data_IF_464362956238
#
_entry.id   IF_464362956238
#
_cell.length_a   1.000
_cell.length_b   1.000
_cell.length_c   1.000
_cell.angle_alpha   90.00
_cell.angle_beta   90.00
_cell.angle_gamma   90.00
#
_symmetry.space_group_name_H-M   'P 1'
#
loop_
_entity.id
_entity.type
_entity.pdbx_description
1 polymer ?
#
# COMPACT_ATOMS: atom_id res chain seq x y z
N UNK A 1 -0.88 6.80 -12.87
CA UNK A 1 -0.97 7.67 -11.63
C UNK A 1 0.35 8.19 -11.64
N UNK A 2 1.52 8.21 -12.05
CA UNK A 2 2.87 8.45 -11.70
C UNK A 2 3.04 10.03 -11.60
N UNK A 3 2.54 10.81 -12.57
CA UNK A 3 2.19 12.15 -12.77
C UNK A 3 1.25 12.62 -12.04
N UNK A 4 0.67 11.95 -11.13
CA UNK A 4 -0.61 12.54 -10.20
C UNK A 4 0.21 12.33 -8.77
N UNK A 5 0.70 11.51 -8.37
CA UNK A 5 1.75 11.59 -7.55
C UNK A 5 2.93 12.68 -7.85
N UNK A 6 3.71 12.72 -8.91
CA UNK A 6 5.25 13.74 -9.02
C UNK A 6 3.94 15.16 -8.62
N UNK A 7 2.81 15.34 -9.04
CA UNK A 7 2.15 16.30 -8.87
C UNK A 7 2.01 16.61 -7.65
N UNK A 8 1.48 15.91 -6.82
CA UNK A 8 1.29 15.99 -5.35
C UNK A 8 1.96 16.02 -4.31
N UNK A 9 3.53 16.05 -4.95
CA UNK A 9 4.55 16.13 -4.39
C UNK A 9 5.44 17.38 -4.66
N UNK A 10 4.83 18.07 -5.62
CA UNK A 10 5.17 19.22 -6.11
C UNK A 10 6.77 19.32 -6.95
N UNK A 11 6.41 18.31 -7.95
CA UNK A 11 7.46 17.77 -8.61
C UNK A 11 7.13 17.68 -10.34
N UNK A 12 8.19 17.47 -10.81
CA UNK A 12 7.84 17.70 -12.49
C UNK A 12 6.64 16.29 -12.99
N UNK A 13 6.00 16.21 -13.86
CA UNK A 13 5.21 15.06 -13.77
C UNK A 13 5.74 13.94 -14.31
N UNK A 14 7.09 13.99 -14.88
CA UNK A 14 8.06 12.82 -15.09
C UNK A 14 8.67 12.63 -14.32
N UNK A 15 8.71 12.89 -12.82
CA UNK A 15 9.82 12.89 -12.18
C UNK A 15 10.18 11.15 -11.81
N UNK A 16 8.96 10.34 -11.75
CA UNK A 16 9.43 9.40 -11.38
C UNK A 16 9.58 8.48 -12.29
N UNK A 17 9.38 8.86 -13.62
CA UNK A 17 9.13 7.76 -14.75
C UNK A 17 10.56 6.92 -14.95
N UNK A 18 11.70 7.54 -14.45
CA UNK A 18 13.21 7.11 -14.35
C UNK A 18 13.20 6.11 -13.40
N UNK A 19 12.55 6.04 -12.25
CA UNK A 19 12.61 5.05 -11.42
C UNK A 19 11.63 4.01 -11.49
N UNK A 20 10.80 3.98 -12.91
CA UNK A 20 9.92 3.03 -12.97
C UNK A 20 10.12 2.64 -14.41
N UNK A 21 11.22 2.18 -14.91
CA UNK A 21 11.83 1.96 -15.69
C UNK A 21 11.74 -0.04 -16.48
N UNK A 22 12.29 -0.38 -15.45
CA UNK A 22 11.50 -1.86 -15.21
C UNK A 22 11.05 -2.23 -13.82
N UNK A 23 9.48 -2.01 -14.14
CA UNK A 23 9.57 -1.78 -12.78
C UNK A 23 8.66 -3.22 -12.22
N UNK A 24 9.35 -3.46 -11.12
CA UNK A 24 8.53 -4.91 -10.59
C UNK A 24 6.32 -5.11 -10.22
N UNK A 25 6.43 -5.91 -10.40
CA UNK A 25 5.10 -5.90 -10.14
C UNK A 25 4.41 -7.71 -9.83
N UNK A 26 3.60 -7.34 -8.82
CA UNK A 26 2.60 -8.63 -9.14
C UNK A 26 1.01 -8.72 -8.91
N UNK A 27 0.73 -9.49 -9.20
CA UNK A 27 -0.98 -10.27 -8.75
C UNK A 27 -1.43 -11.48 -8.14
N UNK A 28 -2.14 -10.39 -6.45
CA UNK A 28 -2.32 -11.59 -5.66
C UNK A 28 -4.08 -11.64 -6.17
N UNK A 29 -4.56 -12.68 -6.55
CA UNK A 29 -5.51 -13.28 -6.60
C UNK A 29 -6.52 -14.15 -5.12
N UNK A 30 -7.09 -13.29 -4.23
CA UNK A 30 -7.36 -13.74 -3.34
C UNK A 30 -9.36 -14.39 -3.22
N UNK A 31 -9.69 -15.47 -2.46
CA UNK A 31 -10.90 -15.89 -2.59
C UNK A 31 -11.12 -15.92 -0.70
N UNK A 32 -11.86 -15.29 -0.25
CA UNK A 32 -12.84 -15.02 1.22
C UNK A 32 -13.94 -15.29 0.81
N UNK A 33 -14.19 -16.58 1.41
CA UNK A 33 -15.14 -17.64 1.46
C UNK A 33 -16.04 -16.84 2.70
N UNK A 34 -17.90 -17.04 2.63
CA UNK A 34 -18.67 -16.97 4.05
C UNK A 34 -17.90 -18.08 4.95
N UNK A 35 -17.71 -17.63 6.05
CA UNK A 35 -17.44 -18.23 6.99
C UNK A 35 -17.82 -18.05 8.58
N UNK A 36 -18.24 -18.88 9.74
CA UNK A 36 -18.28 -18.38 11.13
C UNK A 36 -17.02 -17.85 11.44
N UNK A 37 -16.99 -17.22 12.36
CA UNK A 37 -15.81 -16.03 12.93
C UNK A 37 -15.98 -16.10 14.34
N UNK A 38 -15.17 -16.07 15.03
CA UNK A 38 -15.17 -15.32 16.42
C UNK A 38 -14.72 -14.15 16.91
N UNK A 39 -15.29 -13.30 17.72
CA UNK A 39 -14.62 -11.65 17.57
C UNK A 39 -14.10 -11.10 17.43
N UNK A 40 -13.43 -10.87 16.56
CA UNK A 40 -11.81 -9.99 16.36
C UNK A 40 -11.37 -11.05 15.81
N UNK A 41 -11.94 -12.05 14.72
CA UNK A 41 -11.35 -12.54 13.75
C UNK A 41 -11.60 -11.75 12.32
N UNK A 42 -10.39 -11.62 11.16
CA UNK A 42 -10.84 -10.88 10.00
C UNK A 42 -10.40 -12.18 8.73
N UNK A 43 -10.79 -11.96 7.70
CA UNK A 43 -10.98 -12.36 6.80
C UNK A 43 -9.45 -12.21 5.80
N UNK A 44 -8.83 -10.80 6.29
CA UNK A 44 -7.06 -10.09 5.74
C UNK A 44 -7.10 -9.64 7.40
N UNK A 45 -6.48 -9.48 7.66
CA UNK A 45 -5.99 -9.05 9.39
C UNK A 45 -5.84 -6.98 9.04
N UNK A 46 -5.61 -6.55 9.85
CA UNK A 46 -5.52 -4.69 9.98
C UNK A 46 -3.87 -5.04 9.51
N UNK A 47 -3.13 -3.99 8.24
CA UNK A 47 -2.22 -4.02 7.83
C UNK A 47 -1.86 -3.21 6.68
N UNK A 48 -0.98 -2.80 6.45
CA UNK A 48 -0.89 -1.76 5.57
C UNK A 48 0.31 -2.39 3.76
N UNK A 49 0.38 -1.86 3.11
CA UNK A 49 0.88 -2.88 2.17
C UNK A 49 2.30 -1.80 1.66
N UNK A 50 3.41 -3.09 1.49
CA UNK A 50 4.70 -2.88 1.62
C UNK A 50 5.09 -2.54 0.13
N UNK A 51 4.16 -2.31 -0.85
CA UNK A 51 4.48 -1.90 -2.10
C UNK A 51 4.66 -0.20 -2.68
N UNK A 52 5.02 0.19 -3.38
CA UNK A 52 5.22 1.51 -3.92
C UNK A 52 3.13 2.09 -3.99
N UNK A 53 2.89 1.09 -4.75
CA UNK A 53 1.26 1.87 -4.97
C UNK A 53 1.05 0.17 -5.23
N UNK A 54 -0.73 0.03 -4.75
CA UNK A 54 -1.44 -0.62 -4.88
C UNK A 54 -2.98 -0.80 -5.67
N UNK A 55 -3.04 -1.28 -6.23
CA UNK A 55 -4.30 -1.00 -7.39
C UNK A 55 -5.50 -2.61 -6.60
N UNK A 56 -6.68 -1.78 -6.41
CA UNK A 56 -7.99 -3.03 -6.04
C UNK A 56 -9.08 -2.74 -7.00
N UNK A 57 -9.29 -3.52 -8.16
CA UNK A 57 -10.48 -3.28 -8.86
C UNK A 57 -11.63 -3.72 -7.44
N UNK A 58 -12.68 -2.65 -7.88
CA UNK A 58 -13.69 -3.36 -7.04
C UNK A 58 -14.53 -4.43 -7.27
N UNK A 59 -15.13 -5.34 -6.75
CA UNK A 59 -16.28 -6.22 -6.91
C UNK A 59 -17.28 -5.88 -5.98
N UNK A 60 -18.22 -6.65 -6.38
CA UNK A 60 -19.80 -6.66 -6.02
C UNK A 60 -19.95 -6.88 -4.94
N UNK A 61 -19.14 -7.15 -3.59
CA UNK A 61 -18.78 -8.17 -2.49
C UNK A 61 -18.36 -7.02 -1.66
N UNK A 62 -19.16 -5.92 -0.75
CA UNK A 62 -18.24 -5.28 0.32
C UNK A 62 -17.34 -6.58 0.81
N UNK A 63 -16.77 -5.82 2.26
CA UNK A 63 -15.77 -6.37 3.21
C UNK A 63 -14.74 -5.97 3.23
N UNK A 64 -13.94 -4.61 2.17
CA UNK A 64 -13.19 -3.93 2.79
C UNK A 64 -12.93 -2.51 3.53
N UNK A 65 -12.54 -2.41 4.42
CA UNK A 65 -12.22 -2.05 5.30
C UNK A 65 -11.08 -0.74 5.72
N UNK A 66 -10.89 0.39 5.43
CA UNK A 66 -9.90 1.41 5.13
C UNK A 66 -10.04 2.43 6.95
N UNK A 67 -8.45 2.71 7.52
CA UNK A 67 -8.45 3.26 8.34
C UNK A 67 -8.40 4.48 8.40
N UNK A 68 -9.43 5.66 8.75
CA UNK A 68 -9.51 7.23 8.40
C UNK A 68 -8.55 7.60 9.58
N UNK A 69 -8.09 8.69 9.24
CA UNK A 69 -7.13 9.73 10.01
C UNK A 69 -7.41 9.66 11.38
N UNK A 70 -9.17 9.76 11.96
CA UNK A 70 -9.50 9.70 13.12
C UNK A 70 -9.66 8.72 13.84
N UNK A 71 -9.01 6.72 13.42
CA UNK A 71 -8.46 6.18 13.69
C UNK A 71 -10.30 5.15 13.71
N UNK A 72 -10.95 5.18 13.27
CA UNK A 72 -12.02 4.79 12.41
C UNK A 72 -12.21 3.71 11.23
N UNK A 73 -12.20 2.45 11.57
CA UNK A 73 -12.81 2.05 9.97
C UNK A 73 -13.74 2.65 9.10
N UNK A 74 -13.74 2.33 8.27
CA UNK A 74 -14.91 3.02 7.41
C UNK A 74 -14.52 1.67 6.14
N UNK A 75 -16.02 1.18 6.13
CA UNK A 75 -15.87 0.25 4.72
C UNK A 75 -16.01 0.93 3.41
N UNK A 76 -15.55 0.31 2.28
CA UNK A 76 -15.36 0.80 1.34
C UNK A 76 -16.80 0.08 0.33
N UNK A 77 -17.48 1.24 -0.10
CA UNK A 77 -18.28 1.01 -0.82
C UNK A 77 -18.53 0.25 -2.37
N UNK A 78 -18.29 -0.91 -2.58
CA UNK A 78 -18.78 -1.74 -3.84
C UNK A 78 -19.02 -0.75 -4.95
N UNK A 79 -17.89 -0.32 -5.93
CA UNK A 79 -18.40 0.94 -7.15
C UNK A 79 -17.80 -0.38 -8.40
N UNK A 80 -18.75 -1.01 -8.90
CA UNK A 80 -18.47 -2.11 -10.17
C UNK A 80 -17.95 -1.15 -11.14
N UNK A 81 -16.48 -1.51 -11.54
CA UNK A 81 -15.76 -0.80 -12.68
C UNK A 81 -15.06 0.50 -11.97
N UNK A 82 -14.98 0.65 -10.43
CA UNK A 82 -14.21 1.14 -9.57
C UNK A 82 -12.71 0.41 -9.57
N UNK A 83 -11.55 1.38 -9.03
CA UNK A 83 -10.56 0.50 -8.51
C UNK A 83 -10.53 1.51 -7.83
N UNK A 84 -9.84 1.03 -6.58
CA UNK A 84 -9.10 1.60 -5.08
C UNK A 84 -8.00 1.45 -5.71
N UNK A 85 -6.90 2.72 -5.43
CA UNK A 85 -5.90 2.97 -4.91
C UNK A 85 -5.46 3.65 -3.78
N UNK A 86 -3.94 2.75 -3.31
CA UNK A 86 -3.52 3.05 -2.21
C UNK A 86 -2.07 3.27 -2.50
N UNK A 87 -1.28 4.23 -1.83
CA UNK A 87 -0.53 4.22 -1.20
C UNK A 87 0.72 3.23 -0.28
N UNK A 88 2.08 2.36 -1.12
CA UNK A 88 2.14 1.63 0.18
C UNK A 88 3.31 2.57 0.77
N UNK A 89 4.12 1.42 1.71
CA UNK A 89 4.94 1.89 2.84
C UNK A 89 6.49 2.40 2.40
N UNK A 90 6.45 1.71 1.13
CA UNK A 90 7.93 2.06 0.36
C UNK A 90 8.24 3.83 -0.32
N UNK A 91 6.04 4.28 -0.60
CA UNK A 91 6.10 5.27 -1.12
C UNK A 91 5.90 6.29 0.03
N UNK A 92 5.22 5.59 1.41
CA UNK A 92 5.13 6.93 2.18
C UNK A 92 6.53 6.86 2.70
N UNK A 93 7.70 6.23 2.66
CA UNK A 93 8.50 6.36 3.10
C UNK A 93 9.67 7.10 2.62
N UNK A 94 9.51 7.21 1.18
CA UNK A 94 10.11 8.15 -0.21
C UNK A 94 9.30 9.80 -0.10
N UNK A 95 8.32 9.42 0.57
CA UNK A 95 7.47 11.00 0.27
C UNK A 95 7.72 11.47 1.63
N UNK A 96 8.52 10.79 2.69
CA UNK A 96 9.12 11.41 3.97
C UNK A 96 7.84 11.46 5.02
N UNK A 97 6.45 10.56 4.72
CA UNK A 97 5.62 10.36 5.63
C UNK A 97 4.26 11.07 4.65
N UNK A 98 4.39 12.24 3.66
CA UNK A 98 3.57 12.79 3.64
C UNK A 98 2.58 12.11 2.40
N UNK A 99 2.56 10.98 1.87
CA UNK A 99 1.78 9.64 2.13
C UNK A 99 1.85 8.79 2.74
N UNK A 100 0.28 8.53 3.57
CA UNK A 100 0.39 7.60 4.06
C UNK A 100 -0.01 6.14 3.60
N UNK A 101 0.59 5.35 3.77
CA UNK A 101 0.39 3.96 3.95
C UNK A 101 -0.43 3.51 4.72
N UNK A 102 -1.77 4.11 4.09
CA UNK A 102 -3.34 3.48 5.17
C UNK A 102 -3.60 2.41 5.44
N UNK A 103 -3.20 1.85 6.38
CA UNK A 103 -3.96 0.58 7.12
C UNK A 103 -5.42 0.00 6.58
N UNK A 104 -5.40 -1.13 6.57
CA UNK A 104 -6.52 -1.67 5.65
C UNK A 104 -6.80 -3.27 6.28
N UNK A 105 -7.99 -3.39 6.31
CA UNK A 105 -8.27 -5.18 6.56
C UNK A 105 -9.32 -5.39 5.63
N UNK A 106 -9.62 -6.65 5.75
CA UNK A 106 -10.81 -7.59 5.14
C UNK A 106 -11.77 -8.12 6.18
N UNK A 107 -13.04 -7.52 6.60
CA UNK A 107 -13.68 -8.47 7.36
C UNK A 107 -14.52 -9.77 6.96
N UNK A 108 -15.31 -10.15 7.32
CA UNK A 108 -15.91 -11.20 6.55
C UNK A 108 -16.71 -10.62 5.92
N UNK A 109 -16.70 -11.47 4.60
CA UNK A 109 -17.89 -11.23 3.37
C UNK A 109 -19.31 -12.31 4.04
N UNK A 110 -20.28 -11.78 3.43
CA UNK A 110 -21.75 -12.33 3.83
C UNK A 110 -22.32 -13.53 2.83
N UNK A 111 -21.02 -13.81 1.64
CA UNK A 111 -20.89 -14.10 0.42
C UNK A 111 -19.75 -14.44 -0.32
N UNK A 112 -18.89 -15.38 -0.70
CA UNK A 112 -18.21 -15.64 -1.70
C UNK A 112 -17.53 -14.04 -1.90
N UNK A 113 -16.33 -13.60 -1.56
CA UNK A 113 -15.56 -12.26 -2.19
C UNK A 113 -14.48 -12.55 -2.59
N UNK A 114 -13.98 -12.27 -4.16
CA UNK A 114 -12.99 -12.43 -4.69
C UNK A 114 -12.27 -10.68 -4.77
N UNK A 115 -10.92 -11.05 -4.67
CA UNK A 115 -9.73 -9.89 -4.84
C UNK A 115 -8.29 -9.92 -6.07
N UNK A 116 -8.59 -9.09 -6.64
CA UNK A 116 -7.56 -9.49 -7.35
C UNK A 116 -6.85 -7.77 -7.45
N UNK A 117 -5.95 -7.84 -6.13
CA UNK A 117 -4.71 -6.87 -6.35
C UNK A 117 -3.47 -6.86 -7.00
N UNK A 118 -3.49 -5.69 -7.69
CA UNK A 118 -2.10 -5.41 -8.35
C UNK A 118 -1.13 -4.75 -7.83
N UNK A 119 0.34 -4.96 -7.19
CA UNK A 119 1.18 -3.80 -6.63
C UNK A 119 1.83 -3.47 -8.00
N UNK A 120 2.61 -2.51 -7.67
CA UNK A 120 3.03 -2.00 -8.53
C UNK A 120 4.38 -1.32 -7.89
N UNK A 121 5.69 -1.55 -8.07
CA UNK A 121 6.74 -1.02 -7.46
C UNK A 121 7.56 -0.54 -8.56
N UNK A 122 8.60 0.13 -7.87
CA UNK A 122 9.41 0.91 -8.77
C UNK A 122 10.69 -0.18 -9.13
N UNK A 123 11.77 0.17 -9.65
CA UNK A 123 13.05 -0.78 -10.03
C UNK A 123 13.58 -1.12 -8.58
N UNK A 124 14.20 -2.03 -8.44
CA UNK A 124 14.58 -2.67 -7.13
C UNK A 124 15.95 -1.95 -7.07
N UNK A 125 16.87 -1.18 -7.46
CA UNK A 125 17.54 -0.42 -7.18
C UNK A 125 17.47 1.12 -6.80
N UNK A 126 16.14 1.06 -7.36
CA UNK A 126 15.80 2.43 -6.16
C UNK A 126 15.80 3.21 -5.12
N UNK A 127 16.45 4.13 -5.08
CA UNK A 127 16.78 4.68 -3.57
C UNK A 127 15.63 5.71 -3.18
N UNK A 128 14.90 4.87 -2.03
CA UNK A 128 13.67 6.01 -1.45
C UNK A 128 14.67 6.44 -0.96
N UNK A 129 15.11 7.73 -1.00
CA UNK A 129 15.76 9.40 -0.47
C UNK A 129 14.73 9.87 0.07
N UNK A 130 14.53 10.60 0.96
CA UNK A 130 12.99 11.60 1.42
C UNK A 130 13.01 12.49 0.58
N UNK A 131 11.97 12.69 0.11
CA UNK A 131 12.01 14.00 -1.03
C UNK A 131 11.88 15.35 -0.32
N UNK A 132 13.15 15.76 -1.16
CA UNK A 132 13.12 17.28 -0.54
C UNK A 132 12.58 17.98 0.04
N UNK A 133 11.30 18.01 -1.55
CA UNK A 133 9.72 18.57 -1.62
C UNK A 133 8.77 18.46 -0.35
N UNK A 134 9.43 17.24 0.51
CA UNK A 134 8.56 16.54 1.76
C UNK A 134 9.06 16.80 2.63
N UNK A 135 10.00 17.84 3.08
CA UNK A 135 10.69 18.19 4.14
C UNK A 135 10.87 19.63 4.78
N UNK A 136 10.01 19.83 5.47
CA UNK A 136 10.25 21.09 5.96
C UNK A 136 11.32 22.14 6.48
N UNK A 137 11.77 23.21 6.45
CA UNK A 137 12.96 23.76 6.26
C UNK A 137 12.93 23.47 8.30
N UNK A 138 13.88 22.92 8.20
CA UNK A 138 14.42 22.79 9.64
C UNK A 138 13.80 21.75 10.69
N UNK A 139 13.61 20.94 9.46
CA UNK A 139 13.25 19.23 9.98
C UNK A 139 14.53 18.37 9.24
N UNK A 140 14.54 17.11 10.15
CA UNK A 140 15.25 16.44 9.49
C UNK A 140 14.62 15.30 9.05
N UNK A 141 14.91 14.21 8.09
CA UNK A 141 14.16 13.47 7.55
C UNK A 141 13.78 12.07 8.63
N UNK A 142 12.50 11.94 8.04
CA UNK A 142 12.09 10.82 9.15
C UNK A 142 12.91 9.64 9.04
N UNK A 143 13.18 9.43 7.67
CA UNK A 143 13.45 8.00 6.91
C UNK A 143 15.36 7.76 6.56
N UNK A 144 15.88 7.27 7.08
CA UNK A 144 17.61 6.90 5.89
C UNK A 144 17.06 6.22 4.53
N UNK A 145 17.85 6.82 3.45
CA UNK A 145 17.79 6.24 2.81
C UNK A 145 18.04 4.90 2.08
N UNK A 146 16.93 3.79 1.40
CA UNK A 146 17.12 3.00 1.31
C UNK A 146 16.53 2.26 0.08
N UNK A 147 17.30 1.30 -0.56
CA UNK A 147 16.53 0.54 -1.88
C UNK A 147 15.53 -0.30 -1.71
N UNK A 148 14.74 -0.42 -2.69
CA UNK A 148 13.33 -0.59 -2.84
C UNK A 148 13.99 -2.27 -2.38
N UNK A 149 14.61 -3.17 -2.45
CA UNK A 149 15.40 -4.41 -2.83
C UNK A 149 15.62 -4.58 -0.94
N UNK A 150 16.80 -3.40 -0.78
CA UNK A 150 16.82 -3.66 0.81
C UNK A 150 15.50 -3.21 1.72
N UNK A 151 14.77 -2.85 1.27
CA UNK A 151 13.09 -2.61 1.92
C UNK A 151 12.27 -4.09 1.96
N UNK A 152 12.63 -4.01 0.54
CA UNK A 152 12.06 -6.03 0.79
C UNK A 152 12.52 -6.74 1.48
N UNK A 153 13.40 -7.14 1.35
CA UNK A 153 14.28 -7.75 2.40
C UNK A 153 13.88 -7.53 3.63
N UNK A 154 14.09 -6.51 4.38
CA UNK A 154 13.89 -6.34 5.59
C UNK A 154 12.49 -6.40 6.02
N UNK A 155 11.43 -6.30 5.13
CA UNK A 155 10.17 -6.42 5.29
C UNK A 155 9.56 -8.03 5.51
N UNK A 156 10.63 -8.96 4.62
CA UNK A 156 10.07 -10.18 4.81
C UNK A 156 10.95 -11.10 5.45
N UNK A 157 11.74 -10.52 5.75
CA UNK A 157 12.76 -11.75 7.23
C UNK A 157 11.89 -11.07 8.55
N UNK A 158 11.55 -9.76 8.32
CA UNK A 158 10.43 -9.19 9.69
C UNK A 158 9.45 -10.02 10.02
N UNK A 159 8.72 -10.35 8.35
CA UNK A 159 7.70 -11.52 8.75
C UNK A 159 7.75 -12.57 8.69
N UNK A 160 8.83 -13.56 8.15
CA UNK A 160 9.30 -14.56 8.51
C UNK A 160 10.06 -14.88 9.80
N UNK A 161 10.53 -14.30 11.00
CA UNK A 161 10.92 -13.88 11.80
C UNK A 161 9.79 -14.40 13.24
N UNK A 162 8.90 -13.56 12.52
CA UNK A 162 7.73 -13.44 13.82
C UNK A 162 7.05 -14.98 13.87
N UNK A 163 7.16 -15.65 12.42
CA UNK A 163 6.59 -16.82 12.29
C UNK A 163 7.49 -17.95 13.27
N UNK A 164 8.49 -17.83 13.65
CA UNK A 164 9.38 -18.71 14.16
C UNK A 164 9.14 -18.81 15.55
N UNK A 165 8.65 -18.33 16.46
CA UNK A 165 8.28 -18.21 18.08
C UNK A 165 6.64 -18.25 17.98
#
# INVERSE_FOLDING_TARGET
MLPVYSRALDLPPDYFDKFFSTPEYYNRCAWYPPAEVEEGQFSLAPHSDHSSITYLPLMDVPGLEVMAPSGKWIEVDPLRGGIVVNTGEFLNRWSNGRFIATPHRVVRPKRDRYALTFFFNCDDETVADPLPTCIFPGDEPKYDPMTFHEYQVTYFDGIYFYNRL
#
